data_IF_152947407197
#
_entry.id   IF_152947407197
#
_cell.length_a   1.000
_cell.length_b   1.000
_cell.length_c   1.000
_cell.angle_alpha   90.00
_cell.angle_beta   90.00
_cell.angle_gamma   90.00
#
_symmetry.space_group_name_H-M   'P 1'
#
loop_
_entity.id
_entity.type
_entity.pdbx_description
1 polymer ?
#
# COMPACT_ATOMS: atom_id res chain seq x y z
N UNK A 1 -4.00 -15.90 -18.44
CA UNK A 1 -3.73 -14.18 -17.41
C UNK A 1 -4.58 -13.80 -16.51
N UNK A 2 -3.78 -13.15 -15.07
CA UNK A 2 -4.46 -12.89 -14.04
C UNK A 2 -4.53 -11.72 -13.88
N UNK A 3 -5.74 -11.19 -12.75
CA UNK A 3 -5.84 -10.02 -12.60
C UNK A 3 -6.02 -9.73 -11.46
N UNK A 4 -5.07 -8.53 -10.72
CA UNK A 4 -5.30 -8.33 -9.22
C UNK A 4 -5.40 -7.04 -9.09
N UNK A 5 -5.18 -6.12 -7.59
CA UNK A 5 -5.39 -4.65 -7.46
C UNK A 5 -4.45 -4.90 -6.17
N UNK A 6 -3.32 -3.69 -6.19
CA UNK A 6 -2.98 -3.34 -4.98
C UNK A 6 -3.65 -2.67 -4.74
N UNK A 7 -4.15 -1.63 -3.09
CA UNK A 7 -4.83 -0.71 -2.40
C UNK A 7 -3.78 -0.05 -1.27
N UNK A 8 -3.01 0.94 -1.49
CA UNK A 8 -1.61 1.45 -0.84
C UNK A 8 -2.17 2.18 -0.04
N UNK A 9 -2.04 1.75 1.35
CA UNK A 9 -2.57 3.12 2.44
C UNK A 9 -1.73 4.61 2.10
N UNK A 10 -1.32 4.88 3.38
CA UNK A 10 -0.61 6.13 3.69
C UNK A 10 1.07 5.72 2.83
N UNK A 11 1.50 6.42 1.58
CA UNK A 11 3.03 5.84 1.32
C UNK A 11 3.47 7.55 1.14
N UNK A 12 4.95 6.97 1.46
CA UNK A 12 5.69 8.58 1.50
C UNK A 12 6.30 9.01 0.13
N UNK A 13 5.77 10.03 -0.55
CA UNK A 13 5.65 9.81 -2.05
C UNK A 13 5.67 11.90 -1.86
N UNK A 14 6.34 12.42 -3.12
CA UNK A 14 6.22 14.24 -3.23
C UNK A 14 4.80 14.20 -3.49
N UNK A 15 4.23 14.39 -3.68
CA UNK A 15 2.41 14.32 -3.47
C UNK A 15 2.00 14.59 -2.13
N UNK A 16 2.85 13.25 -1.42
CA UNK A 16 1.68 12.94 -0.02
C UNK A 16 2.68 14.60 1.08
N UNK A 17 4.23 14.40 0.60
CA UNK A 17 4.83 15.69 1.14
C UNK A 17 4.01 16.66 1.18
N UNK A 18 3.21 17.46 0.44
CA UNK A 18 2.45 18.49 0.44
C UNK A 18 0.99 18.72 0.94
N UNK A 19 0.84 16.99 1.67
CA UNK A 19 -0.54 17.51 2.37
C UNK A 19 -0.47 18.30 3.10
N UNK A 20 -1.41 18.41 3.88
CA UNK A 20 -1.45 19.38 5.42
C UNK A 20 -0.68 18.51 6.25
N UNK A 21 -0.31 19.58 7.32
CA UNK A 21 0.75 17.77 8.10
C UNK A 21 0.07 17.41 9.45
N UNK A 22 -0.94 18.11 9.89
CA UNK A 22 -1.90 17.10 10.48
C UNK A 22 -2.58 16.01 9.99
N UNK A 23 -3.02 16.11 8.36
CA UNK A 23 -3.56 14.71 7.81
C UNK A 23 -2.22 13.87 7.92
N UNK A 24 -1.23 14.45 7.06
CA UNK A 24 -0.14 13.59 6.89
C UNK A 24 0.29 13.29 8.04
N UNK A 25 0.65 13.44 9.12
CA UNK A 25 0.97 12.29 10.33
C UNK A 25 -0.29 11.43 10.83
N UNK A 26 -1.41 12.14 10.79
CA UNK A 26 -2.26 10.94 10.77
C UNK A 26 -2.23 9.51 10.07
N UNK A 27 -2.11 9.96 8.62
CA UNK A 27 -2.12 8.82 7.98
C UNK A 27 -0.78 8.16 7.93
N UNK A 28 0.21 8.68 8.39
CA UNK A 28 1.43 8.24 8.48
C UNK A 28 1.51 7.48 9.73
N UNK A 29 0.61 7.23 10.78
CA UNK A 29 0.57 6.88 12.35
C UNK A 29 -0.47 6.13 12.47
N UNK A 30 -1.67 6.12 12.06
CA UNK A 30 -2.99 5.10 11.97
C UNK A 30 -2.71 3.53 11.62
N UNK A 31 -1.56 3.34 11.70
CA UNK A 31 -1.58 1.61 11.33
C UNK A 31 -0.44 0.82 11.86
N UNK A 32 -0.54 0.12 12.25
CA UNK A 32 0.29 -1.03 12.69
C UNK A 32 1.77 -1.05 12.99
N UNK A 33 2.54 -0.47 12.13
CA UNK A 33 3.48 0.20 11.36
C UNK A 33 3.85 1.00 12.33
N UNK A 34 3.51 2.35 12.85
CA UNK A 34 3.65 3.58 13.12
C UNK A 34 3.99 4.68 12.21
N UNK A 35 4.00 3.92 10.95
CA UNK A 35 4.94 4.32 9.70
C UNK A 35 4.22 4.57 8.62
N UNK A 36 4.44 5.40 7.35
CA UNK A 36 4.36 5.99 6.14
C UNK A 36 5.22 4.41 5.65
N UNK A 37 4.25 3.83 4.53
CA UNK A 37 5.12 3.31 3.43
C UNK A 37 6.08 3.78 2.56
N UNK A 38 6.66 3.12 1.45
CA UNK A 38 7.43 3.58 0.73
C UNK A 38 6.78 2.91 -0.61
N UNK A 39 6.99 3.98 -2.07
CA UNK A 39 7.43 3.52 -3.29
C UNK A 39 7.51 1.82 -3.28
N UNK A 40 8.76 1.55 -2.63
CA UNK A 40 8.96 0.11 -2.88
C UNK A 40 8.21 -0.78 -2.32
N UNK A 41 7.68 -0.56 -1.46
CA UNK A 41 6.43 -1.46 -0.59
C UNK A 41 5.43 -1.79 -1.54
N UNK A 42 5.08 -0.76 -2.46
CA UNK A 42 3.71 -1.23 -3.28
C UNK A 42 4.55 -2.05 -4.58
N UNK A 43 5.89 -1.74 -4.80
CA UNK A 43 6.34 -2.06 -6.26
C UNK A 43 6.68 -3.62 -5.87
N UNK A 44 7.21 -3.88 -4.56
CA UNK A 44 7.15 -5.16 -4.17
C UNK A 44 6.00 -6.26 -4.25
N UNK A 45 4.73 -5.70 -3.92
CA UNK A 45 3.69 -6.67 -3.87
C UNK A 45 3.41 -6.79 -5.65
N UNK A 46 3.09 -5.56 -6.24
CA UNK A 46 3.00 -5.70 -7.45
C UNK A 46 3.62 -6.55 -7.91
N UNK A 47 5.10 -6.56 -8.06
CA UNK A 47 5.85 -7.81 -8.48
C UNK A 47 5.64 -8.83 -7.98
N UNK A 48 5.24 -9.31 -6.95
CA UNK A 48 4.81 -10.54 -6.44
C UNK A 48 3.57 -10.91 -6.70
N UNK A 49 2.62 -10.39 -7.69
CA UNK A 49 1.55 -10.44 -8.75
C UNK A 49 2.41 -10.84 -10.23
N UNK A 50 3.21 -10.06 -10.30
CA UNK A 50 3.45 -10.50 -11.93
C UNK A 50 4.47 -11.63 -11.94
N UNK A 51 4.96 -12.47 -10.99
CA UNK A 51 5.97 -13.33 -10.72
C UNK A 51 5.32 -14.19 -11.62
N UNK A 52 6.50 -15.14 -12.58
CA UNK A 52 5.81 -16.46 -13.13
C UNK A 52 5.13 -17.20 -12.04
N UNK A 53 5.56 -17.22 -11.03
CA UNK A 53 5.27 -18.42 -10.27
C UNK A 53 4.30 -18.46 -9.63
N UNK A 54 3.02 -16.89 -9.41
CA UNK A 54 1.96 -16.61 -9.10
C UNK A 54 0.55 -16.74 -10.29
N UNK A 55 0.94 -17.64 -11.29
CA UNK A 55 -0.38 -18.12 -11.88
C UNK A 55 -1.28 -18.50 -11.30
N UNK A 56 -1.49 -19.11 -9.95
CA UNK A 56 -2.84 -19.23 -9.16
C UNK A 56 -3.39 -18.15 -8.85
N UNK A 57 -2.68 -17.02 -8.88
CA UNK A 57 -3.30 -15.74 -7.65
C UNK A 57 -3.81 -14.97 -8.60
N UNK A 58 -5.44 -14.56 -8.76
CA UNK A 58 -6.06 -14.04 -9.50
C UNK A 58 -7.60 -13.54 -9.14
N UNK A 59 -8.18 -12.11 -8.90
CA UNK A 59 -9.04 -11.70 -7.92
C UNK A 59 -8.68 -10.90 -7.06
N UNK A 60 -7.44 -10.83 -6.60
CA UNK A 60 -6.84 -10.58 -4.88
C UNK A 60 -6.72 -8.75 -5.08
N UNK A 61 -7.33 -8.35 -3.92
CA UNK A 61 -7.07 -6.94 -3.73
C UNK A 61 -6.17 -6.93 -2.35
N UNK A 62 -5.20 -6.58 -2.52
CA UNK A 62 -4.02 -6.79 -1.61
C UNK A 62 -3.94 -5.06 -0.82
N UNK A 63 -3.98 -4.62 0.43
CA UNK A 63 -3.97 -3.47 0.59
C UNK A 63 -2.18 -3.56 1.47
N UNK A 64 -1.70 -2.59 1.03
CA UNK A 64 -0.25 -2.25 0.91
C UNK A 64 0.00 -1.14 2.13
N UNK A 65 -0.64 -1.33 3.47
CA UNK A 65 -1.25 -0.49 4.67
C UNK A 65 -0.28 -0.30 5.71
N UNK A 66 0.04 -1.03 6.51
CA UNK A 66 1.09 -1.40 7.28
C UNK A 66 -0.16 -1.90 8.52
N UNK A 67 -1.44 -2.46 7.73
CA UNK A 67 -2.49 -2.74 8.93
C UNK A 67 -2.96 -1.27 8.98
N UNK A 68 -3.32 -0.49 8.30
CA UNK A 68 -4.11 0.71 8.80
C UNK A 68 -5.71 0.01 9.48
N UNK A 69 -5.78 1.56 10.43
CA UNK A 69 -7.07 0.82 11.18
C UNK A 69 -8.44 1.70 10.62
N UNK A 70 -8.30 2.28 8.91
CA UNK A 70 -9.06 2.69 8.55
C UNK A 70 -9.71 1.43 7.48
N UNK A 71 -10.95 1.55 7.48
CA UNK A 71 -11.46 -0.07 6.58
C UNK A 71 -12.89 -0.20 6.95
N UNK A 72 -13.41 -1.39 5.59
CA UNK A 72 -14.92 -1.39 5.98
C UNK A 72 -15.08 -3.10 6.64
#
# INVERSE_FOLDING_TARGET
>A
MTVNAVAPGFIETKMTAKMPLTLREAGRRMNSLAQGGLPVDVAETIAWFASPASGGVTGNVVRVCGQSLLGA
#
